data_IF_321525149753
#
_entry.id   IF_321525149753
#
_cell.length_a   1.000
_cell.length_b   1.000
_cell.length_c   1.000
_cell.angle_alpha   90.00
_cell.angle_beta   90.00
_cell.angle_gamma   90.00
#
_symmetry.space_group_name_H-M   'P 1'
#
loop_
_entity.id
_entity.type
_entity.pdbx_description
1 polymer ?
#
# COMPACT_ATOMS: atom_id res chain seq x y z
N UNK A 1 24.95 -12.39 7.99
CA UNK A 1 24.60 -11.03 7.96
C UNK A 1 23.07 -11.22 9.07
N UNK A 2 22.11 -12.08 8.98
CA UNK A 2 21.20 -12.04 9.60
C UNK A 2 21.29 -14.08 10.41
N UNK A 3 22.28 -14.01 11.10
CA UNK A 3 22.18 -15.44 11.19
C UNK A 3 20.89 -15.87 12.70
N UNK A 4 20.19 -14.77 13.30
CA UNK A 4 19.33 -15.39 13.81
C UNK A 4 17.99 -15.80 13.13
N UNK A 5 17.46 -15.24 11.84
CA UNK A 5 16.76 -15.32 11.32
C UNK A 5 17.29 -16.65 10.36
N UNK A 6 18.28 -17.25 9.80
CA UNK A 6 19.25 -17.74 8.83
C UNK A 6 18.94 -19.30 9.66
N UNK A 7 18.84 -19.34 11.47
CA UNK A 7 18.89 -20.95 12.22
C UNK A 7 17.14 -20.70 12.39
N UNK A 8 16.06 -19.63 11.96
CA UNK A 8 14.77 -19.95 12.05
C UNK A 8 14.17 -20.69 10.85
N UNK A 9 15.04 -20.22 9.64
CA UNK A 9 14.31 -20.67 8.40
C UNK A 9 15.27 -21.83 7.94
N UNK A 10 16.43 -22.08 7.73
CA UNK A 10 17.26 -23.14 7.58
C UNK A 10 16.48 -24.41 7.95
N UNK A 11 15.99 -24.89 9.05
CA UNK A 11 14.83 -26.02 9.32
C UNK A 11 14.37 -26.34 7.68
N UNK A 12 13.51 -25.38 7.23
CA UNK A 12 12.91 -25.27 6.28
C UNK A 12 13.17 -26.06 4.81
N UNK A 13 14.57 -26.40 5.02
CA UNK A 13 15.46 -26.46 3.80
C UNK A 13 14.72 -27.29 2.45
N UNK A 14 14.11 -28.74 3.39
CA UNK A 14 13.76 -29.62 2.64
C UNK A 14 11.81 -29.41 2.32
N UNK A 15 11.23 -28.07 2.86
CA UNK A 15 9.86 -27.81 2.60
C UNK A 15 9.78 -27.00 1.52
N UNK A 16 10.81 -26.45 1.49
CA UNK A 16 10.93 -24.95 0.20
C UNK A 16 10.42 -25.82 -0.97
N UNK A 17 9.22 -24.97 -1.90
CA UNK A 17 8.90 -25.27 -3.02
C UNK A 17 7.80 -26.63 -3.13
N UNK A 18 7.63 -26.77 -1.80
CA UNK A 18 6.19 -28.23 -1.72
C UNK A 18 5.14 -27.49 -1.13
N UNK A 19 3.96 -28.34 -1.06
CA UNK A 19 2.62 -27.54 -0.53
C UNK A 19 3.19 -27.54 1.05
N UNK A 20 4.14 -27.87 1.67
CA UNK A 20 4.55 -27.49 3.16
C UNK A 20 4.74 -26.21 3.41
N UNK A 21 5.65 -25.84 2.52
CA UNK A 21 6.01 -24.70 2.86
C UNK A 21 5.67 -23.42 3.52
N UNK A 22 4.10 -23.03 2.96
CA UNK A 22 3.55 -22.20 3.70
C UNK A 22 2.90 -22.33 5.10
N UNK A 23 2.91 -23.68 5.72
CA UNK A 23 2.68 -24.20 7.05
C UNK A 23 3.98 -23.78 7.83
N UNK A 24 5.11 -24.05 7.29
CA UNK A 24 6.70 -24.12 7.84
C UNK A 24 6.86 -22.04 7.99
N UNK A 25 6.23 -21.50 7.00
CA UNK A 25 6.43 -20.24 6.90
C UNK A 25 5.63 -19.32 7.68
N UNK A 26 4.03 -19.97 8.04
CA UNK A 26 3.65 -19.66 8.75
C UNK A 26 3.35 -19.44 9.87
N UNK A 27 4.16 -20.62 10.64
CA UNK A 27 4.84 -21.17 12.21
C UNK A 27 6.12 -20.09 12.52
N UNK A 28 6.68 -20.21 11.80
CA UNK A 28 8.13 -20.03 12.10
C UNK A 28 8.87 -18.66 11.72
N UNK A 29 7.86 -17.67 10.98
CA UNK A 29 7.83 -16.48 10.72
C UNK A 29 7.49 -15.60 11.60
N UNK A 30 6.78 -15.56 12.32
CA UNK A 30 6.00 -14.49 13.16
C UNK A 30 7.53 -14.26 14.50
N UNK A 31 8.09 -15.57 14.51
CA UNK A 31 9.17 -15.61 15.56
C UNK A 31 10.07 -14.88 15.24
N UNK A 32 10.66 -14.31 13.60
CA UNK A 32 11.98 -13.88 13.04
C UNK A 32 11.64 -12.59 13.90
N UNK A 33 12.97 -11.89 13.46
CA UNK A 33 13.20 -10.67 13.68
C UNK A 33 12.69 -9.69 12.53
N UNK A 34 12.07 -8.86 13.26
CA UNK A 34 11.45 -7.61 12.07
C UNK A 34 12.48 -6.55 11.47
N UNK A 35 13.25 -7.12 10.93
CA UNK A 35 13.87 -6.08 10.05
C UNK A 35 13.69 -6.26 8.35
N UNK A 36 14.14 -4.93 7.85
CA UNK A 36 14.24 -5.03 6.39
C UNK A 36 15.29 -5.56 6.07
N UNK A 37 15.16 -5.92 4.49
CA UNK A 37 16.71 -6.69 3.67
C UNK A 37 17.44 -5.46 3.64
N UNK A 38 17.27 -3.93 3.78
CA UNK A 38 18.02 -3.02 3.73
C UNK A 38 19.01 -2.96 4.68
N UNK A 39 17.84 -2.56 5.76
CA UNK A 39 18.98 -2.41 7.34
C UNK A 39 19.41 -3.50 7.30
N UNK A 40 19.33 -5.14 7.02
CA UNK A 40 19.65 -6.34 7.55
C UNK A 40 20.84 -7.02 6.77
N UNK A 41 20.69 -6.34 5.46
CA UNK A 41 21.85 -7.06 4.75
C UNK A 41 22.40 -6.26 3.89
N UNK A 42 21.72 -5.12 3.07
CA UNK A 42 22.33 -4.34 2.24
C UNK A 42 23.38 -3.28 2.79
N UNK A 43 22.73 -2.58 3.88
CA UNK A 43 23.57 -1.64 4.61
C UNK A 43 25.05 -2.57 4.81
N UNK A 44 25.62 -3.53 5.02
CA UNK A 44 26.12 -4.53 5.68
C UNK A 44 26.94 -4.98 4.82
N UNK A 45 26.60 -5.04 3.73
CA UNK A 45 27.26 -5.67 2.72
C UNK A 45 28.58 -5.39 1.61
N UNK A 46 29.61 -5.64 1.60
CA UNK A 46 30.67 -4.88 0.94
C UNK A 46 30.81 -5.05 -0.46
N UNK A 47 29.31 -6.03 -0.75
CA UNK A 47 29.63 -6.52 -2.81
C UNK A 47 28.11 -6.38 -3.00
N UNK A 48 27.32 -5.52 -2.02
CA UNK A 48 26.56 -4.50 -3.45
C UNK A 48 26.50 -3.71 -4.05
N UNK A 49 26.11 -3.80 -5.63
CA UNK A 49 26.12 -3.30 -6.45
C UNK A 49 25.20 -2.34 -7.05
N UNK A 50 24.98 -1.58 -7.50
CA UNK A 50 23.94 -0.64 -7.98
C UNK A 50 24.15 -0.63 -9.69
N UNK A 51 22.91 -0.69 -10.36
CA UNK A 51 22.71 -0.56 -11.62
C UNK A 51 21.35 0.30 -12.09
N UNK A 52 21.93 1.33 -12.81
CA UNK A 52 20.91 2.57 -12.86
C UNK A 52 20.69 2.11 -14.18
N UNK A 53 19.00 2.17 -14.10
CA UNK A 53 17.68 1.74 -15.17
C UNK A 53 17.02 2.42 -15.12
N UNK A 54 16.38 3.04 -16.53
CA UNK A 54 15.57 3.76 -16.77
C UNK A 54 14.42 2.79 -17.29
N UNK A 55 13.43 2.11 -16.78
CA UNK A 55 12.86 1.15 -17.58
C UNK A 55 11.44 1.15 -16.86
N UNK A 56 11.25 2.67 -16.35
CA UNK A 56 9.26 3.22 -16.02
C UNK A 56 8.61 2.19 -14.44
N UNK A 57 9.64 2.02 -13.73
CA UNK A 57 9.65 1.51 -12.65
C UNK A 57 8.91 2.74 -11.43
N UNK A 58 7.49 1.87 -11.27
CA UNK A 58 7.62 3.28 -9.94
C UNK A 58 6.77 2.07 -9.27
N UNK A 59 6.85 2.45 -7.59
CA UNK A 59 6.32 1.56 -6.54
C UNK A 59 4.90 2.82 -6.64
N UNK A 60 4.08 1.68 -6.63
CA UNK A 60 2.61 1.86 -6.16
C UNK A 60 2.14 1.71 -4.68
N UNK A 61 2.89 2.00 -3.81
CA UNK A 61 2.85 2.11 -2.67
C UNK A 61 2.61 3.33 -1.77
N UNK A 62 2.21 4.35 -2.61
CA UNK A 62 0.92 5.46 -2.25
C UNK A 62 0.48 5.72 -2.94
N UNK A 63 -0.82 6.41 -2.70
CA UNK A 63 -2.11 7.22 -3.48
C UNK A 63 -1.41 7.79 -4.79
N UNK A 64 -0.24 8.93 -4.25
CA UNK A 64 0.31 9.47 -5.48
C UNK A 64 0.84 8.57 -6.18
N UNK A 65 1.81 7.72 -6.19
CA UNK A 65 2.17 6.83 -7.43
C UNK A 65 0.89 6.18 -7.63
N UNK A 66 -0.43 5.75 -7.49
CA UNK A 66 -1.26 5.68 -8.23
C UNK A 66 -2.03 6.23 -9.19
N UNK A 67 -1.74 7.76 -8.22
CA UNK A 67 -2.81 8.81 -9.30
C UNK A 67 -1.81 9.37 -10.59
N UNK A 68 -0.22 8.99 -10.21
CA UNK A 68 0.47 9.58 -11.45
C UNK A 68 0.55 8.61 -12.58
N UNK A 69 0.10 7.22 -11.99
CA UNK A 69 0.25 5.70 -13.13
C UNK A 69 -1.02 5.70 -13.85
N UNK A 70 -2.52 6.02 -13.38
CA UNK A 70 -3.81 6.26 -13.83
C UNK A 70 -4.18 6.30 -14.73
N UNK A 71 -5.00 6.69 -15.36
CA UNK A 71 -5.43 7.13 -16.88
C UNK A 71 -6.28 8.24 -15.79
N UNK A 72 -6.29 9.35 -16.74
CA UNK A 72 -7.04 10.55 -16.19
C UNK A 72 -8.13 11.18 -17.06
N UNK A 73 -8.94 12.17 -16.51
CA UNK A 73 -9.87 12.67 -17.35
C UNK A 73 -9.55 14.04 -17.71
N UNK A 74 -10.28 15.14 -18.20
CA UNK A 74 -10.03 15.99 -19.16
C UNK A 74 -9.50 16.91 -18.05
N UNK A 75 -9.80 16.64 -17.10
CA UNK A 75 -9.75 17.89 -15.87
C UNK A 75 -8.57 17.29 -14.76
N UNK A 76 -8.37 16.12 -15.00
CA UNK A 76 -7.23 15.41 -14.30
C UNK A 76 -7.51 14.47 -13.18
N UNK A 77 -8.95 13.99 -13.10
CA UNK A 77 -9.24 12.86 -11.94
C UNK A 77 -9.26 12.23 -12.79
N UNK A 78 -9.35 11.35 -11.40
CA UNK A 78 -8.79 9.66 -11.62
C UNK A 78 -9.56 8.84 -11.06
N UNK A 79 -10.64 8.29 -12.02
CA UNK A 79 -11.67 7.23 -11.37
C UNK A 79 -11.74 5.43 -11.59
N UNK A 80 -11.59 5.46 -9.96
CA UNK A 80 -11.10 3.26 -10.17
C UNK A 80 -12.46 2.75 -9.69
N UNK A 81 -12.35 1.80 -10.27
CA UNK A 81 -13.36 0.41 -9.84
C UNK A 81 -14.85 0.87 -9.61
N UNK A 82 -15.12 2.57 -9.88
CA UNK A 82 -16.73 3.11 -9.60
C UNK A 82 -16.80 3.73 -10.77
N UNK A 83 -17.98 4.25 -10.63
CA UNK A 83 -18.88 5.43 -11.74
C UNK A 83 -18.56 6.43 -10.80
N UNK A 84 -18.11 7.89 -11.32
CA UNK A 84 -18.11 9.01 -10.97
C UNK A 84 -18.83 10.15 -12.21
N UNK A 85 -19.33 11.24 -11.31
CA UNK A 85 -20.22 12.50 -12.02
C UNK A 85 -19.27 13.49 -11.16
N UNK A 86 -18.43 14.02 -11.73
CA UNK A 86 -17.36 15.00 -11.09
C UNK A 86 -17.70 16.76 -12.05
N UNK A 87 -18.40 17.40 -10.82
CA UNK A 87 -18.76 19.16 -11.55
C UNK A 87 -17.55 19.70 -10.79
N UNK A 88 -17.58 20.74 -11.42
CA UNK A 88 -16.40 21.51 -11.04
C UNK A 88 -14.82 21.17 -9.67
N UNK A 89 -14.43 19.86 -10.23
CA UNK A 89 -13.83 19.09 -9.54
C UNK A 89 -12.28 18.51 -10.66
N UNK A 90 -11.64 18.98 -9.90
CA UNK A 90 -9.91 18.52 -10.78
C UNK A 90 -9.21 17.73 -9.56
N UNK A 91 -8.02 17.25 -10.92
CA UNK A 91 -6.79 16.82 -9.86
C UNK A 91 -7.31 15.47 -8.39
N UNK A 92 -8.67 15.13 -8.62
CA UNK A 92 -8.75 14.07 -7.47
C UNK A 92 -8.39 12.84 -7.92
N UNK A 93 -8.54 11.69 -7.13
CA UNK A 93 -8.04 10.58 -7.02
C UNK A 93 -9.74 9.73 -6.54
N UNK A 94 -10.44 9.11 -7.10
CA UNK A 94 -11.49 8.60 -6.52
C UNK A 94 -11.48 7.13 -6.92
N UNK A 95 -11.58 6.42 -5.36
CA UNK A 95 -11.93 4.98 -5.66
C UNK A 95 -12.89 4.67 -4.67
N UNK A 96 -13.66 3.79 -5.12
CA UNK A 96 -14.80 3.56 -4.45
C UNK A 96 -15.18 1.78 -4.84
N UNK A 97 -15.94 0.80 -4.02
CA UNK A 97 -16.10 -0.55 -4.65
C UNK A 97 -16.96 -0.80 -5.75
N UNK A 98 -16.58 -1.57 -6.64
CA UNK A 98 -17.64 -1.53 -7.56
C UNK A 98 -18.97 -1.40 -7.51
N UNK A 99 -20.10 -1.15 -8.62
CA UNK A 99 -21.39 -0.55 -8.77
C UNK A 99 -21.72 0.43 -7.80
N UNK A 100 -20.44 1.63 -7.17
CA UNK A 100 -20.73 3.11 -6.36
C UNK A 100 -21.08 3.86 -7.53
N UNK A 101 -21.59 4.77 -7.38
CA UNK A 101 -21.93 6.56 -8.16
C UNK A 101 -21.11 7.29 -7.00
N UNK A 102 -20.01 7.83 -7.23
CA UNK A 102 -19.65 9.27 -6.72
C UNK A 102 -20.37 10.11 -7.30
N UNK A 103 -20.78 11.12 -6.97
CA UNK A 103 -21.28 12.51 -7.17
C UNK A 103 -20.51 13.83 -6.28
N UNK A 104 -19.72 14.42 -7.18
CA UNK A 104 -18.63 15.60 -5.86
C UNK A 104 -18.91 16.61 -7.35
N UNK A 105 -18.82 17.86 -6.46
CA UNK A 105 -18.73 18.92 -6.96
C UNK A 105 -17.99 19.67 -6.30
N UNK A 106 -17.17 20.48 -6.79
CA UNK A 106 -16.39 21.45 -6.21
C UNK A 106 -14.82 21.50 -5.55
N UNK A 107 -14.59 19.81 -5.64
CA UNK A 107 -13.35 19.16 -5.16
C UNK A 107 -11.97 19.70 -5.92
N UNK A 108 -10.74 20.05 -5.39
CA UNK A 108 -9.46 19.91 -6.10
C UNK A 108 -8.63 19.07 -5.05
N UNK A 109 -7.91 18.42 -6.14
CA UNK A 109 -6.88 17.51 -4.93
C UNK A 109 -7.17 16.89 -3.84
N UNK A 110 -7.93 16.27 -3.79
CA UNK A 110 -8.35 15.19 -2.96
C UNK A 110 -8.56 13.73 -3.25
N UNK A 111 -8.04 12.52 -2.34
CA UNK A 111 -8.52 11.43 -2.30
C UNK A 111 -9.90 11.22 -1.66
N UNK A 112 -10.45 10.68 -2.09
CA UNK A 112 -11.56 9.59 -2.25
C UNK A 112 -11.64 8.61 -2.05
N UNK A 113 -11.80 7.53 -1.08
CA UNK A 113 -11.86 6.38 -1.17
C UNK A 113 -12.35 5.35 0.42
N UNK A 114 -13.34 4.62 -0.41
CA UNK A 114 -14.04 4.16 0.39
C UNK A 114 -13.46 2.15 0.50
N UNK A 115 -13.34 1.43 1.30
CA UNK A 115 -13.35 0.16 2.01
C UNK A 115 -14.10 -0.29 3.19
N UNK A 116 -14.70 -1.50 2.62
CA UNK A 116 -15.91 -2.12 3.77
C UNK A 116 -17.05 -0.80 4.20
N UNK A 117 -16.80 -0.54 5.21
CA UNK A 117 -17.64 0.75 5.57
C UNK A 117 -17.15 1.40 5.95
N UNK A 118 -16.06 2.33 5.60
CA UNK A 118 -15.24 3.07 6.16
C UNK A 118 -15.14 3.91 4.35
N UNK A 119 -15.53 5.36 4.68
CA UNK A 119 -15.30 6.17 3.38
C UNK A 119 -13.91 7.51 4.23
N UNK A 120 -13.03 7.36 3.34
CA UNK A 120 -12.13 8.47 3.65
C UNK A 120 -11.98 9.64 2.45
N UNK A 121 -11.84 10.51 3.03
CA UNK A 121 -12.04 12.36 2.33
C UNK A 121 -11.00 13.00 2.53
N UNK A 122 -9.88 13.12 2.24
CA UNK A 122 -8.77 14.23 2.66
C UNK A 122 -7.93 14.54 1.37
N UNK A 123 -6.93 15.48 1.50
CA UNK A 123 -6.02 16.10 0.80
C UNK A 123 -5.25 14.58 0.67
N UNK A 124 -4.95 14.99 -1.15
CA UNK A 124 -3.87 13.99 -1.87
C UNK A 124 -2.64 13.96 -0.78
N UNK A 125 -1.87 15.49 -0.25
CA UNK A 125 -0.62 16.09 -0.17
C UNK A 125 -0.86 15.30 1.30
N UNK A 126 -1.69 15.24 1.92
CA UNK A 126 -2.26 14.88 3.59
C UNK A 126 -2.27 12.95 3.31
N UNK A 127 -1.68 12.39 2.46
CA UNK A 127 -1.73 10.92 2.40
C UNK A 127 -1.19 10.14 3.66
N UNK A 128 -0.32 10.74 3.93
CA UNK A 128 1.04 10.62 5.15
C UNK A 128 0.41 10.70 6.35
N UNK A 129 -1.14 11.25 6.57
CA UNK A 129 -1.54 11.34 8.16
C UNK A 129 -2.71 10.31 7.79
N UNK A 130 -3.14 9.21 6.98
CA UNK A 130 -3.42 8.22 6.58
C UNK A 130 -4.00 6.91 8.08
N UNK A 131 -2.26 6.91 8.26
CA UNK A 131 -2.10 5.82 9.59
C UNK A 131 -2.52 7.01 11.18
N UNK A 132 -2.68 7.82 10.61
CA UNK A 132 -2.75 8.55 12.57
C UNK A 132 -4.36 8.45 12.20
N UNK A 133 -5.18 8.45 11.05
CA UNK A 133 -6.46 8.31 11.27
C UNK A 133 -7.07 7.25 11.27
N UNK A 134 -6.80 5.92 9.98
CA UNK A 134 -6.77 4.46 10.86
C UNK A 134 -6.90 4.48 12.73
N UNK A 135 -5.45 5.01 13.01
CA UNK A 135 -5.22 4.81 14.42
C UNK A 135 -6.44 5.28 15.47
N UNK A 136 -6.55 6.54 15.09
CA UNK A 136 -7.52 7.28 15.79
C UNK A 136 -9.07 6.89 15.52
N UNK A 137 -9.55 5.95 14.40
CA UNK A 137 -10.60 5.17 14.76
C UNK A 137 -10.93 4.42 15.32
N UNK A 138 -9.63 3.29 15.40
CA UNK A 138 -9.41 2.14 15.67
C UNK A 138 -9.70 2.33 17.55
N UNK A 139 -8.75 3.71 18.27
CA UNK A 139 -8.79 4.25 19.74
C UNK A 139 -10.33 4.30 20.09
N UNK A 140 -10.80 4.90 18.60
CA UNK A 140 -12.46 5.66 19.58
C UNK A 140 -13.48 5.41 19.37
N UNK A 141 -13.36 4.01 17.95
CA UNK A 141 -14.40 3.37 17.41
C UNK A 141 -14.32 1.75 17.66
N UNK A 142 -13.21 1.90 17.81
CA UNK A 142 -12.69 0.07 17.82
C UNK A 142 -12.41 -0.21 16.56
N UNK A 143 -11.95 -1.70 16.46
CA UNK A 143 -11.51 -2.70 15.09
C UNK A 143 -13.14 -2.71 14.66
N UNK A 144 -13.95 -2.33 14.25
CA UNK A 144 -14.63 -2.66 13.06
C UNK A 144 -14.62 -1.40 11.81
N UNK A 145 -13.64 -0.73 12.29
CA UNK A 145 -13.56 0.20 11.52
C UNK A 145 -11.68 0.44 10.54
N UNK A 146 -11.41 -0.68 10.97
CA UNK A 146 -10.19 -0.96 9.95
C UNK A 146 -9.68 -2.05 9.09
#
# INVERSE_FOLDING_TARGET
MLPELASKLAPGKDVYGTASEKAFIDENFPACPNVSVDFGIMEKADNVYVSLGDFGWSDLGTWGSLYDLSPKDETGNVTLKCQSLLYNSKDNIVVLPQNKLAVIDGLEGYLIAESDNVLLICKKDEEHSIRKYVNDAQIKLGEDYI
#
